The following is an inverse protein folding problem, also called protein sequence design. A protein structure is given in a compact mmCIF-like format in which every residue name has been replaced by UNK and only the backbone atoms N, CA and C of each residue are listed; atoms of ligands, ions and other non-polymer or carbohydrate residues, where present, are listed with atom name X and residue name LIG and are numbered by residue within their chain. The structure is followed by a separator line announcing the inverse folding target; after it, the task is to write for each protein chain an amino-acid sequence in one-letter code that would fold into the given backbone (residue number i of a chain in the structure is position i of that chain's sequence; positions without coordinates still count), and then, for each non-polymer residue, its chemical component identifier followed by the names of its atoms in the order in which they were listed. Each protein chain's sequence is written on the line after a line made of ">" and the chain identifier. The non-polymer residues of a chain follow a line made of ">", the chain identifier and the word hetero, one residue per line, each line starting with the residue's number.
data_IF_589383777675
#
_entry.id   IF_589383777675
#
_cell.length_a   1.000
_cell.length_b   1.000
_cell.length_c   1.000
_cell.angle_alpha   90.00
_cell.angle_beta   90.00
_cell.angle_gamma   90.00
#
_symmetry.space_group_name_H-M   'P 1'
#
loop_
_entity.id
_entity.type
_entity.pdbx_description
1 polymer ?
#
# COMPACT_ATOMS: atom_id res chain seq x y z
N UNK A 1 -19.80 0.40 -14.29
CA UNK A 1 -19.61 1.22 -15.64
C UNK A 1 -18.26 2.02 -15.51
N UNK A 2 -17.34 1.99 -16.26
CA UNK A 2 -16.46 2.98 -16.10
C UNK A 2 -14.88 2.43 -15.75
N UNK A 3 -14.61 1.36 -16.48
CA UNK A 3 -13.02 0.52 -16.03
C UNK A 3 -12.15 1.55 -17.09
N UNK A 4 -11.38 2.62 -16.30
CA UNK A 4 -9.99 3.67 -16.66
C UNK A 4 -9.06 2.61 -16.99
N UNK A 5 -9.05 2.79 -17.78
CA UNK A 5 -7.60 1.75 -18.60
C UNK A 5 -6.43 3.05 -18.99
N UNK A 6 -6.39 3.86 -17.56
CA UNK A 6 -4.72 4.29 -17.54
C UNK A 6 -4.08 3.31 -18.15
N UNK A 7 -2.79 4.44 -19.23
CA UNK A 7 -1.55 4.17 -19.77
C UNK A 7 -0.71 3.76 -18.70
N UNK A 8 -0.59 2.61 -19.01
CA UNK A 8 0.74 1.82 -18.21
C UNK A 8 1.96 2.47 -18.72
N UNK A 9 2.55 3.66 -18.38
CA UNK A 9 3.46 4.22 -18.80
C UNK A 9 4.46 3.56 -18.24
N UNK A 10 5.62 3.09 -19.40
CA UNK A 10 6.58 2.10 -19.54
C UNK A 10 7.66 2.75 -18.78
N UNK A 11 8.04 1.13 -18.05
CA UNK A 11 9.26 1.66 -16.95
C UNK A 11 10.51 2.27 -18.07
N UNK A 12 11.09 3.49 -16.95
CA UNK A 12 11.87 4.09 -17.59
C UNK A 12 13.37 2.94 -17.27
N UNK A 13 14.26 2.41 -18.07
CA UNK A 13 15.43 1.93 -18.43
C UNK A 13 15.99 1.81 -16.55
N UNK A 14 16.10 2.96 -15.88
CA UNK A 14 17.26 3.11 -14.84
C UNK A 14 16.47 2.70 -13.26
N UNK A 15 15.09 2.78 -13.37
CA UNK A 15 14.45 1.91 -11.92
C UNK A 15 15.02 0.75 -11.18
N UNK A 16 15.85 1.08 -10.75
CA UNK A 16 16.13 0.18 -9.45
C UNK A 16 14.90 -0.37 -8.10
N UNK A 17 14.17 -1.67 -8.47
CA UNK A 17 13.26 -2.01 -7.93
C UNK A 17 13.88 -2.78 -7.41
N UNK A 18 13.59 -2.54 -5.85
CA UNK A 18 13.71 -3.07 -4.40
C UNK A 18 12.43 -4.02 -3.95
N UNK A 19 12.15 -5.44 -4.21
CA UNK A 19 11.60 -6.18 -3.50
C UNK A 19 11.68 -6.39 -2.47
N UNK A 20 11.02 -6.18 -1.33
CA UNK A 20 10.56 -6.02 0.53
C UNK A 20 9.26 -6.63 1.07
N UNK A 21 9.29 -7.88 1.51
CA UNK A 21 8.43 -8.18 2.40
C UNK A 21 7.81 -6.84 3.41
N UNK A 22 7.05 -7.01 3.96
CA UNK A 22 6.79 -5.68 5.05
C UNK A 22 5.58 -6.40 5.48
N UNK A 23 5.93 -6.64 6.97
CA UNK A 23 4.76 -6.65 7.82
C UNK A 23 4.11 -5.02 8.10
N UNK A 24 3.13 -4.87 7.87
CA UNK A 24 2.32 -3.62 8.35
C UNK A 24 0.96 -3.99 9.57
N UNK A 25 1.22 -4.03 10.91
CA UNK A 25 0.43 -4.25 12.01
C UNK A 25 -0.74 -3.47 11.60
N UNK A 26 -2.01 -4.02 11.90
CA UNK A 26 -3.30 -3.08 11.75
C UNK A 26 -3.62 -3.05 13.44
N UNK A 27 -4.03 -1.83 12.88
CA UNK A 27 -4.86 -1.57 14.66
C UNK A 27 -5.67 -2.72 15.00
N UNK A 28 -6.26 -2.53 16.33
CA UNK A 28 -7.27 -3.24 17.01
C UNK A 28 -8.53 -3.16 16.01
N UNK A 29 -9.49 -4.18 15.71
CA UNK A 29 -11.06 -3.95 15.59
C UNK A 29 -11.81 -5.06 15.70
N UNK A 30 -12.58 -4.98 16.54
CA UNK A 30 -14.12 -5.83 16.59
C UNK A 30 -15.17 -5.25 15.75
N UNK A 31 -15.52 -6.18 14.84
CA UNK A 31 -16.24 -5.95 14.12
C UNK A 31 -17.05 -7.32 13.86
N UNK A 32 -18.70 -7.41 13.60
CA UNK A 32 -19.21 -8.69 13.29
C UNK A 32 -19.65 -7.97 12.05
N UNK A 33 -19.30 -8.76 10.71
CA UNK A 33 -19.76 -8.85 9.49
C UNK A 33 -21.02 -9.55 9.34
N UNK A 34 -22.52 -9.08 8.98
CA UNK A 34 -23.84 -9.86 8.53
C UNK A 34 -23.21 -10.81 7.37
N UNK A 35 -24.24 -11.19 7.13
CA UNK A 35 -24.70 -11.95 5.53
C UNK A 35 -24.87 -10.84 4.30
N UNK A 36 -23.88 -10.82 3.23
CA UNK A 36 -24.18 -9.42 2.01
C UNK A 36 -22.76 -8.56 2.31
N UNK A 37 -22.45 -8.64 3.72
CA UNK A 37 -21.08 -7.85 4.02
C UNK A 37 -20.08 -8.60 3.10
N UNK A 38 -19.09 -7.04 2.91
CA UNK A 38 -17.76 -7.85 1.89
C UNK A 38 -16.25 -6.75 2.76
N UNK A 39 -15.56 -7.42 2.99
CA UNK A 39 -14.53 -6.61 3.39
C UNK A 39 -13.53 -6.19 2.66
N UNK A 40 -13.81 -4.86 2.87
CA UNK A 40 -12.45 -4.12 1.55
C UNK A 40 -11.23 -3.54 2.28
N UNK A 41 -10.40 -3.66 1.68
CA UNK A 41 -8.53 -3.62 1.97
C UNK A 41 -8.43 -2.20 0.98
N UNK A 42 -7.84 -1.43 1.58
CA UNK A 42 -7.01 -0.25 0.69
C UNK A 42 -5.46 -0.31 1.36
N UNK A 43 -4.76 -0.58 0.18
CA UNK A 43 -3.60 -0.44 0.09
C UNK A 43 -3.20 1.04 -0.38
N UNK A 44 -2.05 1.68 0.21
CA UNK A 44 -1.89 2.65 0.05
C UNK A 44 -0.85 3.20 0.70
N UNK A 45 0.36 4.15 -0.66
CA UNK A 45 1.75 4.70 0.44
C UNK A 45 1.97 5.41 1.73
N UNK A 46 0.74 5.72 2.17
CA UNK A 46 0.79 6.76 3.82
C UNK A 46 -0.75 7.43 3.89
N UNK A 47 -0.94 7.38 5.00
CA UNK A 47 -2.48 7.86 5.04
C UNK A 47 -2.30 9.68 5.94
N UNK A 48 -1.74 10.44 5.43
CA UNK A 48 -1.77 11.89 5.84
C UNK A 48 -3.28 12.60 5.95
N UNK A 49 -3.42 13.29 6.78
CA UNK A 49 -2.56 13.80 8.26
C UNK A 49 -2.37 12.99 9.09
N UNK A 50 -2.64 11.56 9.48
CA UNK A 50 -3.01 11.03 10.70
C UNK A 50 -1.31 10.08 10.65
N UNK A 51 -0.49 10.27 9.58
CA UNK A 51 0.81 9.95 9.56
C UNK A 51 1.65 11.16 8.59
N UNK A 52 3.13 11.99 9.37
CA UNK A 52 3.48 12.54 8.64
C UNK A 52 4.15 11.96 7.55
N UNK A 53 3.44 12.74 5.85
CA UNK A 53 4.09 12.19 4.32
C UNK A 53 5.32 11.50 4.71
N UNK A 54 5.29 10.90 3.66
CA UNK A 54 6.96 10.00 3.42
C UNK A 54 7.67 11.34 1.98
N UNK A 55 8.50 11.59 2.17
CA UNK A 55 9.36 12.73 1.32
C UNK A 55 9.69 12.11 0.46
N UNK A 56 9.99 10.25 0.13
CA UNK A 56 10.68 9.89 -0.99
C UNK A 56 11.77 9.92 -1.51
N UNK A 57 12.63 11.28 -1.04
CA UNK A 57 13.94 11.55 -1.46
C UNK A 57 14.82 10.66 -0.71
N UNK A 58 14.64 10.04 0.43
CA UNK A 58 15.94 9.07 1.67
C UNK A 58 15.53 10.28 2.97
N UNK A 59 15.82 11.43 2.90
CA UNK A 59 16.22 12.42 4.16
C UNK A 59 14.89 12.10 5.12
N UNK A 60 15.00 13.09 6.53
CA UNK A 60 14.49 12.48 7.22
C UNK A 60 13.04 13.20 7.48
N UNK A 61 11.84 13.13 7.38
CA UNK A 61 9.92 13.39 7.23
C UNK A 61 9.88 14.69 7.85
N UNK A 62 10.49 15.00 8.64
CA UNK A 62 10.30 15.81 9.27
C UNK A 62 10.95 16.87 8.89
N UNK A 63 11.94 17.05 8.54
CA UNK A 63 13.37 18.11 7.86
C UNK A 63 13.48 18.17 6.45
N UNK A 64 12.43 16.92 5.58
CA UNK A 64 12.45 17.45 4.38
C UNK A 64 11.87 18.40 3.77
N UNK A 65 12.45 19.45 3.03
CA UNK A 65 11.97 20.58 1.89
C UNK A 65 10.82 19.99 1.02
N UNK A 66 11.83 18.94 -0.09
CA UNK A 66 11.43 18.39 -1.33
C UNK A 66 10.58 17.11 -0.86
N UNK A 67 10.01 16.93 -1.51
CA UNK A 67 8.84 15.61 -1.88
C UNK A 67 9.08 15.53 -3.35
N UNK A 68 9.71 13.93 -3.74
CA UNK A 68 9.85 13.27 -5.15
C UNK A 68 9.02 12.36 -5.23
N UNK A 69 8.34 11.97 -6.89
CA UNK A 69 7.28 10.77 -7.15
C UNK A 69 8.12 9.68 -6.46
N UNK A 70 7.06 8.70 -5.76
CA UNK A 70 7.78 7.38 -5.60
C UNK A 70 6.68 6.23 -6.53
N UNK A 71 7.16 5.77 -7.75
CA UNK A 71 6.56 4.35 -7.89
C UNK A 71 6.88 3.21 -7.15
N UNK A 72 5.75 2.96 -6.35
CA UNK A 72 5.52 1.59 -5.41
C UNK A 72 4.79 0.67 -6.72
N UNK A 73 4.89 -0.70 -6.45
CA UNK A 73 4.03 -1.83 -7.03
C UNK A 73 4.08 -3.08 -5.62
N UNK A 74 2.37 -3.31 -5.39
CA UNK A 74 2.57 -4.81 -4.76
C UNK A 74 2.47 -5.48 -5.35
N UNK A 75 3.55 -6.36 -5.24
CA UNK A 75 3.71 -7.76 -6.00
C UNK A 75 2.80 -9.11 -5.27
N UNK A 76 1.61 -9.59 -5.75
CA UNK A 76 0.44 -10.45 -5.13
C UNK A 76 0.39 -11.48 -6.46
N UNK A 77 1.62 -12.80 -6.37
CA UNK A 77 1.42 -14.31 -6.88
C UNK A 77 1.52 -15.29 -6.39
N UNK A 78 1.62 -16.48 -6.85
CA UNK A 78 1.97 -17.34 -6.34
C UNK A 78 2.85 -18.06 -5.46
N UNK A 79 4.28 -17.14 -6.11
CA UNK A 79 5.26 -17.06 -5.36
C UNK A 79 5.04 -16.04 -4.45
N UNK A 80 4.86 -14.84 -5.26
CA UNK A 80 4.80 -13.67 -4.11
C UNK A 80 3.00 -13.44 -3.26
N UNK A 81 2.93 -14.36 -2.28
CA UNK A 81 1.17 -14.14 -1.86
C UNK A 81 1.42 -13.31 -0.58
N UNK A 82 1.23 -11.57 -1.40
CA UNK A 82 0.79 -10.89 -0.23
C UNK A 82 -0.55 -10.95 0.19
N UNK A 83 -0.73 -11.21 1.55
CA UNK A 83 -2.11 -11.36 2.32
C UNK A 83 -2.37 -10.37 3.69
N UNK A 84 -3.80 -10.25 3.99
CA UNK A 84 -3.89 -9.59 5.33
C UNK A 84 -4.53 -10.97 6.18
N UNK A 85 -3.87 -10.96 7.54
CA UNK A 85 -3.98 -11.92 8.94
C UNK A 85 -5.52 -11.50 9.38
N UNK A 86 -6.38 -11.96 9.65
CA UNK A 86 -7.77 -11.52 9.95
C UNK A 86 -7.98 -13.17 11.12
N UNK A 87 -8.09 -12.16 12.46
CA UNK A 87 -8.48 -13.18 13.58
C UNK A 87 -9.77 -13.55 13.64
N UNK A 88 -10.29 -14.46 12.89
CA UNK A 88 -11.70 -14.89 13.24
C UNK A 88 -11.69 -15.67 14.46
N UNK A 89 -13.25 -15.27 14.93
CA UNK A 89 -14.13 -16.38 16.20
C UNK A 89 -15.16 -16.77 15.03
N UNK A 90 -14.80 -18.03 15.24
CA UNK A 90 -16.01 -19.10 14.46
C UNK A 90 -17.10 -19.30 15.65
#
# INVERSE_FOLDING_TARGET
>A
TGRRTGSWRRRTANSFWSNRRSKVPLWPAFHRFTAGHRVGIQVAPGAHPGYTRNPATGEPALTATVTVRADKEISHDTARPSRIALPVRV
#
